data_IF_450168721060
#
_entry.id   IF_450168721060
#
_cell.length_a   1.000
_cell.length_b   1.000
_cell.length_c   1.000
_cell.angle_alpha   90.00
_cell.angle_beta   90.00
_cell.angle_gamma   90.00
#
_symmetry.space_group_name_H-M   'P 1'
#
loop_
_entity.id
_entity.type
_entity.pdbx_description
1 polymer ?
#
# COMPACT_ATOMS: atom_id res chain seq x y z
N UNK A 1 1.92 -1.59 17.35
CA UNK A 1 1.28 -2.10 16.57
C UNK A 1 1.52 -2.77 15.20
N UNK A 2 2.08 -3.62 15.41
CA UNK A 2 3.23 -3.78 14.15
C UNK A 2 2.46 -4.35 12.80
N UNK A 3 1.36 -4.55 12.86
CA UNK A 3 0.60 -5.72 11.91
C UNK A 3 0.89 -5.19 10.25
N UNK A 4 1.12 -3.84 9.18
CA UNK A 4 1.76 -3.46 8.68
C UNK A 4 2.14 -3.00 8.21
N UNK A 5 3.36 -2.47 9.34
CA UNK A 5 4.40 -1.52 9.26
C UNK A 5 5.15 -1.60 7.68
N UNK A 6 5.87 -3.00 7.91
CA UNK A 6 6.85 -3.53 7.36
C UNK A 6 6.35 -3.92 5.90
N UNK A 7 5.04 -3.97 5.41
CA UNK A 7 4.60 -4.32 4.15
C UNK A 7 4.11 -2.62 3.45
N UNK A 8 4.14 -1.24 4.64
CA UNK A 8 4.00 -0.33 4.15
C UNK A 8 5.50 0.39 3.94
N UNK A 9 6.42 -0.17 4.77
CA UNK A 9 8.13 0.47 4.41
C UNK A 9 8.40 -0.02 3.05
N UNK A 10 8.25 -1.40 2.97
CA UNK A 10 8.04 -2.16 1.83
C UNK A 10 7.79 -1.15 0.29
N UNK A 11 6.43 -0.59 0.38
CA UNK A 11 5.86 -0.38 -0.50
C UNK A 11 6.09 1.17 -0.62
N UNK A 12 6.47 1.96 -0.29
CA UNK A 12 6.92 3.52 -0.18
C UNK A 12 7.84 3.36 -0.63
N UNK A 13 9.24 2.10 -0.16
CA UNK A 13 10.51 1.93 -0.45
C UNK A 13 10.31 2.27 -1.93
N UNK A 14 9.23 1.10 -2.57
CA UNK A 14 9.43 0.52 -4.20
C UNK A 14 8.97 1.72 -4.87
N UNK A 15 8.07 2.72 -4.15
CA UNK A 15 7.30 3.44 -4.86
C UNK A 15 8.53 4.48 -5.23
N UNK A 16 9.14 4.65 -4.02
CA UNK A 16 10.31 5.65 -4.60
C UNK A 16 11.11 5.51 -5.54
N UNK A 17 11.15 3.95 -5.71
CA UNK A 17 12.12 3.75 -6.98
C UNK A 17 11.62 3.88 -8.01
N UNK A 18 9.99 3.61 -8.62
CA UNK A 18 9.26 4.13 -9.82
C UNK A 18 9.25 4.74 -10.50
N UNK A 19 9.42 4.61 -11.67
CA UNK A 19 9.25 5.88 -13.14
C UNK A 19 8.61 7.00 -12.45
N UNK A 20 7.12 7.12 -11.75
CA UNK A 20 6.31 7.84 -11.83
C UNK A 20 6.96 8.58 -10.64
N UNK A 21 8.22 8.21 -9.66
CA UNK A 21 8.64 9.21 -8.69
C UNK A 21 9.82 9.66 -9.55
N UNK A 22 11.20 8.48 -9.69
CA UNK A 22 12.06 8.75 -10.41
C UNK A 22 11.88 9.94 -11.36
N UNK A 23 11.63 9.85 -12.64
CA UNK A 23 11.37 10.34 -13.85
C UNK A 23 10.46 11.63 -14.16
N UNK A 24 9.37 11.15 -13.44
CA UNK A 24 8.46 11.93 -13.52
C UNK A 24 8.54 13.20 -12.20
N UNK A 25 9.08 13.18 -11.81
CA UNK A 25 8.66 13.70 -10.09
C UNK A 25 7.70 13.84 -9.42
N UNK A 26 6.84 12.91 -9.60
CA UNK A 26 5.59 13.36 -8.60
C UNK A 26 5.65 12.93 -7.44
N UNK A 27 4.74 13.36 -6.64
CA UNK A 27 4.59 13.25 -4.95
C UNK A 27 3.94 11.68 -5.06
N UNK A 28 4.85 10.96 -4.38
CA UNK A 28 4.19 9.37 -3.76
C UNK A 28 2.53 9.44 -4.07
N UNK A 29 2.23 10.11 -3.13
CA UNK A 29 0.59 10.13 -3.05
C UNK A 29 0.06 9.82 -4.18
N UNK A 30 1.03 10.65 -5.85
CA UNK A 30 -0.27 10.66 -7.02
C UNK A 30 0.40 9.45 -7.70
N UNK A 31 1.75 9.26 -7.25
CA UNK A 31 1.69 7.06 -7.78
C UNK A 31 1.14 6.64 -7.33
N UNK A 32 -0.05 6.43 -6.53
CA UNK A 32 -0.99 5.47 -6.54
C UNK A 32 -2.55 5.89 -6.90
N UNK A 33 -2.17 6.88 -8.05
CA UNK A 33 -3.51 6.85 -8.93
C UNK A 33 -3.44 6.21 -10.27
N UNK A 34 -4.82 6.01 -10.79
CA UNK A 34 -4.82 4.68 -11.84
C UNK A 34 -4.19 5.32 -13.53
N UNK A 35 -4.04 6.49 -13.04
CA UNK A 35 -2.90 7.31 -14.11
C UNK A 35 -1.91 7.33 -14.55
N UNK A 36 -0.63 6.84 -13.52
CA UNK A 36 0.05 6.21 -12.98
C UNK A 36 0.76 4.64 -13.15
N UNK A 37 -0.38 3.95 -13.43
CA UNK A 37 -0.17 3.01 -12.98
C UNK A 37 0.51 2.02 -14.18
N UNK A 38 1.05 3.04 -15.12
CA UNK A 38 2.17 2.25 -16.74
C UNK A 38 3.60 2.37 -15.57
N UNK A 39 3.20 3.33 -14.92
CA UNK A 39 4.87 4.06 -14.40
C UNK A 39 4.80 3.39 -12.97
N UNK A 40 4.54 2.45 -12.69
CA UNK A 40 4.49 1.61 -11.32
C UNK A 40 4.96 0.10 -11.86
N UNK A 41 5.96 -0.18 -10.99
CA UNK A 41 6.80 -1.44 -11.28
C UNK A 41 5.03 -2.61 -10.85
N UNK A 42 5.18 -3.94 -11.53
CA UNK A 42 4.05 -4.31 -11.02
C UNK A 42 4.38 -4.91 -9.40
N UNK A 43 5.96 -4.97 -9.27
CA UNK A 43 5.72 -5.42 -7.76
C UNK A 43 5.73 -4.52 -6.48
N UNK A 44 5.28 -3.37 -7.21
CA UNK A 44 4.96 -1.92 -5.92
C UNK A 44 3.40 -2.36 -6.15
N UNK A 45 2.59 -2.70 -7.38
CA UNK A 45 1.23 -2.45 -7.34
C UNK A 45 0.88 -4.04 -6.46
N UNK A 46 1.38 -5.48 -6.18
CA UNK A 46 1.62 -6.31 -5.49
C UNK A 46 1.41 -6.17 -3.74
N UNK A 47 2.76 -5.13 -4.00
CA UNK A 47 2.74 -4.45 -2.24
C UNK A 47 1.74 -3.86 -1.75
N UNK A 48 1.06 -2.80 -2.84
CA UNK A 48 -0.10 -2.22 -2.15
C UNK A 48 -1.29 -2.63 -2.30
N UNK A 49 -1.81 -4.22 -3.33
CA UNK A 49 -2.48 -5.35 -2.54
C UNK A 49 -2.35 -5.55 -1.27
N UNK A 50 -1.59 -5.98 -1.48
CA UNK A 50 -0.83 -6.73 0.46
C UNK A 50 -1.34 -6.07 1.32
N UNK A 51 -0.68 -4.51 0.94
CA UNK A 51 -0.97 -3.41 1.98
C UNK A 51 -2.19 -3.11 2.45
N UNK A 52 -3.23 -3.35 1.59
CA UNK A 52 -4.70 -3.00 1.44
C UNK A 52 -5.34 -3.89 1.98
N UNK A 53 -5.02 -4.98 1.54
CA UNK A 53 -5.47 -6.34 2.37
C UNK A 53 -5.22 -6.39 4.36
N UNK A 54 -3.88 -6.16 4.59
CA UNK A 54 -3.56 -5.88 5.52
C UNK A 54 -4.27 -4.84 6.76
N UNK A 55 -4.56 -3.40 6.15
CA UNK A 55 -5.46 -2.43 6.82
C UNK A 55 -6.75 -3.22 6.95
N UNK A 56 -7.45 -4.08 5.64
CA UNK A 56 -8.48 -4.78 6.16
C UNK A 56 -8.77 -5.74 7.06
N UNK A 57 -7.91 -6.57 6.84
CA UNK A 57 -7.67 -7.40 8.11
C UNK A 57 -7.85 -6.64 9.83
N UNK A 58 -7.24 -5.66 10.01
CA UNK A 58 -7.10 -4.99 11.03
C UNK A 58 -8.08 -4.73 11.48
N UNK A 59 -8.95 -3.76 10.81
CA UNK A 59 -10.59 -3.11 10.88
C UNK A 59 -11.15 -4.91 10.71
N UNK A 60 -11.46 -5.65 10.31
CA UNK A 60 -12.37 -7.31 10.70
C UNK A 60 -11.97 -7.12 12.28
N UNK A 61 -10.78 -7.36 12.68
CA UNK A 61 -9.79 -7.78 14.33
C UNK A 61 -10.82 -7.28 15.16
N UNK A 62 -11.22 -5.77 14.71
CA UNK A 62 -11.71 -4.74 15.95
C UNK A 62 -13.25 -5.27 15.49
N UNK A 63 -13.43 -5.44 14.79
CA UNK A 63 -15.04 -5.98 14.27
C UNK A 63 -16.08 -7.14 15.38
N UNK A 64 -14.60 -7.95 15.57
CA UNK A 64 -14.80 -9.34 15.93
C UNK A 64 -15.15 -9.58 17.89
N UNK A 65 -15.29 -8.07 18.27
CA UNK A 65 -15.14 -8.23 19.90
C UNK A 65 -16.42 -7.84 19.93
N UNK A 66 -18.13 -8.30 19.44
CA UNK A 66 -18.83 -8.06 19.63
C UNK A 66 -20.37 -8.96 19.04
N UNK A 67 -19.41 -10.47 19.59
CA UNK A 67 -20.22 -11.53 20.08
C UNK A 67 -20.40 -12.41 21.22
N UNK A 68 -20.73 -11.26 22.72
CA UNK A 68 -20.54 -12.41 23.78
C UNK A 68 -22.33 -11.22 24.01
N UNK A 69 -23.28 -12.03 23.95
CA UNK A 69 -24.38 -12.35 24.70
C UNK A 69 -25.60 -13.31 23.99
#
# INVERSE_FOLDING_TARGET
MPSCDNIRQELVNCMLKSDCVLVERNPIKECFKPQHADKVPEECQQLRKSFSACKRSLLDMRKRFRSIN
#
